data_IF_349716394016
#
_entry.id   IF_349716394016
#
_cell.length_a   1.000
_cell.length_b   1.000
_cell.length_c   1.000
_cell.angle_alpha   90.00
_cell.angle_beta   90.00
_cell.angle_gamma   90.00
#
_symmetry.space_group_name_H-M   'P 1'
#
loop_
_entity.id
_entity.type
_entity.pdbx_description
1 polymer ?
#
# COMPACT_ATOMS: atom_id res chain seq x y z
N UNK A 1 -6.11 8.23 8.13
CA UNK A 1 -5.25 7.46 8.07
C UNK A 1 -4.08 7.92 8.68
N UNK A 2 -2.98 7.74 8.93
CA UNK A 2 -1.98 7.58 9.05
C UNK A 2 -0.68 7.42 8.69
N UNK A 3 0.52 8.04 7.53
CA UNK A 3 1.27 7.54 6.68
C UNK A 3 2.81 7.33 7.26
N UNK A 4 3.23 6.54 6.98
CA UNK A 4 4.37 6.05 7.54
C UNK A 4 5.39 5.69 6.40
N UNK A 5 6.29 6.09 6.16
CA UNK A 5 7.34 6.04 4.42
C UNK A 5 8.43 5.63 5.00
N UNK A 6 9.01 4.43 5.11
CA UNK A 6 10.29 3.77 4.59
C UNK A 6 11.35 3.65 3.90
N UNK A 7 11.13 5.12 3.39
CA UNK A 7 12.29 4.77 2.03
C UNK A 7 13.40 5.90 2.41
N UNK A 8 14.51 5.75 1.44
CA UNK A 8 15.83 6.17 1.72
C UNK A 8 16.01 7.20 2.48
N UNK A 9 15.43 8.22 2.25
CA UNK A 9 15.58 9.78 2.75
C UNK A 9 14.80 9.92 4.14
N UNK A 10 13.95 8.90 4.84
CA UNK A 10 13.20 8.86 6.31
C UNK A 10 14.21 8.15 7.15
N UNK A 11 14.79 6.69 6.63
CA UNK A 11 15.23 5.96 7.53
C UNK A 11 16.65 4.71 7.29
N UNK A 12 17.63 5.15 6.60
CA UNK A 12 18.43 4.34 5.97
C UNK A 12 20.05 4.85 6.56
N UNK A 13 20.46 5.56 7.49
CA UNK A 13 21.72 6.22 7.61
C UNK A 13 22.18 5.43 8.88
N UNK A 14 21.08 4.45 10.13
CA UNK A 14 21.67 4.06 10.98
C UNK A 14 20.35 2.98 11.52
N UNK A 15 20.04 1.10 11.09
CA UNK A 15 19.05 0.41 11.32
C UNK A 15 18.66 0.28 13.01
N UNK A 16 20.03 1.09 13.73
CA UNK A 16 19.08 1.28 14.89
C UNK A 16 18.06 2.17 15.75
N UNK A 17 18.62 3.44 14.72
CA UNK A 17 17.83 4.52 15.36
C UNK A 17 16.58 4.56 14.86
N UNK A 18 16.74 4.20 13.28
CA UNK A 18 15.34 4.28 12.68
C UNK A 18 14.04 3.38 13.05
N UNK A 19 14.13 2.25 13.78
CA UNK A 19 13.24 1.32 14.18
C UNK A 19 12.85 2.07 15.41
N UNK A 20 13.61 2.48 16.09
CA UNK A 20 13.07 3.76 17.48
C UNK A 20 12.21 5.01 17.14
N UNK A 21 12.69 5.34 16.17
CA UNK A 21 12.01 6.98 15.66
C UNK A 21 10.45 5.93 15.12
N UNK A 22 10.51 4.99 13.91
CA UNK A 22 9.55 4.30 13.38
C UNK A 22 8.47 3.87 14.55
N UNK A 23 8.88 3.01 15.66
CA UNK A 23 7.82 2.93 17.23
C UNK A 23 7.35 3.73 17.34
N UNK A 24 8.35 5.40 18.05
CA UNK A 24 7.51 6.86 18.32
C UNK A 24 6.38 7.24 17.26
N UNK A 25 6.66 6.90 16.16
CA UNK A 25 5.52 7.55 15.22
C UNK A 25 4.76 6.91 15.26
N UNK A 26 4.50 5.55 15.25
CA UNK A 26 3.20 4.64 15.31
C UNK A 26 2.70 4.85 16.41
N UNK A 27 3.09 4.58 17.99
CA UNK A 27 2.65 5.28 18.96
C UNK A 27 1.89 6.14 19.24
N UNK A 28 2.97 7.73 18.88
CA UNK A 28 2.00 8.75 18.64
C UNK A 28 0.71 8.69 17.58
N UNK A 29 0.90 7.93 16.31
CA UNK A 29 -0.50 7.86 15.57
C UNK A 29 -1.30 7.18 16.33
N UNK A 30 -1.36 6.11 17.24
CA UNK A 30 -2.08 5.60 18.18
C UNK A 30 -3.35 5.98 19.03
N UNK A 31 -1.85 6.88 19.80
CA UNK A 31 -2.51 8.10 20.31
C UNK A 31 -3.03 9.33 20.43
N UNK A 32 -3.16 9.62 19.19
CA UNK A 32 -3.84 10.69 18.01
C UNK A 32 -4.99 10.29 17.72
N UNK A 33 -5.60 8.64 17.94
CA UNK A 33 -6.29 7.43 17.40
C UNK A 33 -6.66 8.13 16.23
N UNK A 34 -5.25 7.50 15.07
CA UNK A 34 -5.51 6.96 13.57
C UNK A 34 -6.16 5.53 13.67
N UNK A 35 -7.07 5.98 12.77
CA UNK A 35 -7.69 4.35 13.14
C UNK A 35 -7.32 3.37 11.91
N UNK A 36 -6.41 3.85 10.77
CA UNK A 36 -5.80 3.33 10.12
C UNK A 36 -4.52 3.84 9.75
N UNK A 37 -3.47 3.21 9.73
CA UNK A 37 -1.42 3.04 9.66
C UNK A 37 -1.32 2.89 8.35
N UNK A 38 -0.60 3.33 7.45
CA UNK A 38 -1.23 3.15 5.87
C UNK A 38 1.02 3.27 5.73
N UNK A 39 1.73 2.03 5.48
CA UNK A 39 3.39 1.94 5.85
C UNK A 39 3.88 1.44 4.21
N UNK A 40 4.55 2.27 3.59
CA UNK A 40 5.48 2.32 2.31
C UNK A 40 7.09 2.28 2.57
N UNK A 41 7.22 1.46 1.85
CA UNK A 41 8.66 1.21 1.49
C UNK A 41 9.35 1.99 -0.06
N UNK A 42 8.70 2.60 -0.27
CA UNK A 42 9.03 2.48 -2.04
C UNK A 42 7.90 3.78 -2.64
N UNK A 43 9.02 4.61 -2.92
CA UNK A 43 7.92 5.95 -3.58
C UNK A 43 7.10 5.88 -4.54
N UNK A 44 5.77 6.05 -4.20
CA UNK A 44 4.58 6.56 -5.63
C UNK A 44 4.65 7.30 -6.51
N UNK A 45 5.86 8.67 -5.78
CA UNK A 45 5.56 10.13 -6.53
C UNK A 45 6.17 9.70 -8.17
N UNK A 46 5.79 10.63 -8.93
CA UNK A 46 5.40 10.68 -9.95
C UNK A 46 7.59 10.82 -10.64
N UNK A 47 7.43 9.53 -11.57
CA UNK A 47 9.34 9.86 -11.66
C UNK A 47 9.71 8.83 -10.80
N UNK A 48 9.24 8.53 -9.97
CA UNK A 48 10.24 7.48 -9.50
C UNK A 48 9.86 6.52 -10.17
N UNK A 49 11.67 5.56 -9.63
CA UNK A 49 12.27 4.20 -10.21
C UNK A 49 11.33 3.60 -9.41
N UNK A 50 10.77 1.76 -9.85
CA UNK A 50 10.67 0.83 -9.76
C UNK A 50 11.60 -0.06 -8.23
N UNK A 51 11.37 -0.48 -7.42
CA UNK A 51 12.67 -0.77 -6.58
C UNK A 51 12.43 -2.23 -6.47
N UNK A 52 13.41 -3.66 -6.58
CA UNK A 52 13.13 -4.47 -6.49
C UNK A 52 12.22 -5.07 -5.22
N UNK A 53 11.85 -5.78 -5.35
CA UNK A 53 10.57 -6.49 -4.08
C UNK A 53 10.97 -6.78 -3.14
N UNK A 54 12.42 -7.58 -2.98
CA UNK A 54 13.59 -7.99 -1.51
C UNK A 54 14.03 -6.97 -0.90
N UNK A 55 13.91 -5.95 -2.12
CA UNK A 55 14.78 -4.57 -1.25
C UNK A 55 13.81 -4.07 -0.44
N UNK A 56 12.30 -3.97 -1.16
CA UNK A 56 11.56 -3.22 -0.56
C UNK A 56 10.69 -4.50 0.66
N UNK A 57 11.30 -5.16 0.61
CA UNK A 57 10.66 -6.38 1.72
C UNK A 57 11.93 -6.10 2.91
N UNK A 58 13.06 -6.03 2.66
CA UNK A 58 13.93 -6.03 3.01
C UNK A 58 14.02 -4.01 4.16
N UNK A 59 13.41 -3.84 3.89
CA UNK A 59 12.87 -2.19 4.11
C UNK A 59 12.18 -2.41 5.56
N UNK A 60 10.77 -3.05 5.04
CA UNK A 60 9.63 -3.09 6.01
C UNK A 60 9.86 -4.00 7.16
N UNK A 61 11.27 -4.80 7.14
CA UNK A 61 10.56 -6.08 8.03
C UNK A 61 10.84 -5.89 9.43
N UNK A 62 12.17 -4.85 9.83
CA UNK A 62 11.88 -4.09 11.09
C UNK A 62 10.90 -3.54 11.38
N UNK A 63 10.36 -2.51 10.92
CA UNK A 63 9.25 -2.08 11.03
C UNK A 63 7.74 -3.07 11.86
N UNK A 64 7.51 -3.91 10.23
CA UNK A 64 6.59 -4.86 10.70
C UNK A 64 6.88 -5.91 11.59
N UNK A 65 7.95 -6.35 11.89
CA UNK A 65 8.82 -7.11 12.77
C UNK A 65 8.08 -6.30 14.23
N UNK A 66 8.07 -4.57 14.49
CA UNK A 66 8.30 -4.36 15.54
C UNK A 66 6.41 -4.17 16.01
N UNK A 67 6.15 -3.95 14.83
CA UNK A 67 4.36 -3.84 14.89
C UNK A 67 4.03 -5.16 15.55
N UNK A 68 4.43 -6.15 15.09
CA UNK A 68 4.08 -7.99 15.41
C UNK A 68 4.73 -7.66 16.53
N UNK A 69 5.62 -7.87 17.18
CA UNK A 69 6.12 -8.21 18.45
C UNK A 69 5.22 -7.15 19.43
N UNK A 70 5.33 -5.76 19.42
CA UNK A 70 4.09 -4.78 20.03
C UNK A 70 2.80 -5.33 20.46
N UNK A 71 2.56 -6.03 18.83
CA UNK A 71 0.83 -6.21 18.67
C UNK A 71 -0.17 -5.31 18.49
N UNK A 72 0.67 -4.14 18.13
CA UNK A 72 -0.07 -2.79 17.42
C UNK A 72 -1.24 -2.95 16.62
N UNK A 73 -1.11 -3.93 15.82
CA UNK A 73 -2.20 -4.64 15.08
C UNK A 73 -3.54 -5.04 15.81
N UNK A 74 -3.61 -5.25 17.11
CA UNK A 74 -4.74 -5.26 17.40
C UNK A 74 -5.06 -3.63 18.06
N UNK A 75 -4.30 -2.56 17.90
CA UNK A 75 -4.71 -1.55 18.27
C UNK A 75 -5.28 -0.54 17.25
N UNK A 76 -4.83 -0.75 16.18
CA UNK A 76 -4.62 -0.03 14.85
C UNK A 76 -4.89 -1.02 13.65
N UNK A 77 -5.65 -0.43 12.70
CA UNK A 77 -5.51 -1.29 11.32
C UNK A 77 -4.35 -0.69 10.56
N UNK A 78 -3.42 -1.56 9.92
CA UNK A 78 -2.31 -1.54 9.25
C UNK A 78 -2.38 -1.55 7.81
N UNK A 79 -2.36 -0.88 7.11
CA UNK A 79 -2.11 -0.73 5.85
C UNK A 79 -0.85 -1.00 4.63
N UNK A 80 -0.78 -1.60 4.03
CA UNK A 80 0.59 -1.82 3.58
C UNK A 80 0.55 -1.21 1.72
N UNK A 81 1.00 0.16 1.20
CA UNK A 81 1.35 0.76 0.24
C UNK A 81 2.45 0.05 -0.49
N UNK A 82 2.07 -1.11 -1.41
CA UNK A 82 2.58 -1.80 -2.13
C UNK A 82 1.68 -2.84 -2.95
N UNK A 83 2.69 -3.00 -4.27
CA UNK A 83 2.01 -3.98 -5.37
C UNK A 83 2.82 -5.43 -5.85
N UNK A 84 3.97 -5.72 -4.54
CA UNK A 84 4.95 -6.50 -4.67
C UNK A 84 4.16 -7.86 -3.72
N UNK A 85 3.56 -9.52 -4.05
CA UNK A 85 2.97 -10.13 -3.73
C UNK A 85 3.45 -10.95 -2.23
N UNK A 86 4.96 -10.89 -2.52
CA UNK A 86 5.73 -11.39 -1.36
C UNK A 86 5.82 -10.38 -0.39
N UNK A 87 5.73 -9.36 -0.54
CA UNK A 87 5.99 -8.23 0.38
C UNK A 87 4.39 -8.20 1.02
N UNK A 88 3.23 -7.80 0.16
CA UNK A 88 1.96 -8.19 0.92
C UNK A 88 1.73 -9.46 1.51
N UNK A 89 2.18 -10.97 1.53
CA UNK A 89 1.90 -11.96 1.96
C UNK A 89 2.82 -12.14 2.94
N UNK A 90 3.90 -11.01 3.54
CA UNK A 90 4.93 -11.06 4.41
C UNK A 90 3.80 -10.34 5.71
N UNK A 91 3.91 -8.85 5.28
CA UNK A 91 3.00 -8.24 5.72
C UNK A 91 1.49 -8.72 6.70
N UNK A 92 0.79 -8.82 5.68
CA UNK A 92 -0.66 -9.83 5.67
C UNK A 92 -0.46 -10.82 6.97
N UNK A 93 0.51 -11.50 6.50
CA UNK A 93 1.02 -13.00 7.69
C UNK A 93 1.50 -12.24 9.55
N UNK A 94 1.60 -10.62 9.22
CA UNK A 94 2.09 -10.25 10.45
C UNK A 94 0.81 -9.52 10.72
N UNK A 95 -0.37 -9.79 10.18
CA UNK A 95 -1.95 -8.70 11.18
C UNK A 95 -1.74 -7.64 10.35
N UNK A 96 -1.68 -7.17 9.71
CA UNK A 96 -1.65 -6.10 8.62
C UNK A 96 -3.47 -6.93 7.95
N UNK A 97 -4.15 -5.89 7.35
CA UNK A 97 -5.44 -6.00 7.31
C UNK A 97 -6.04 -5.54 5.93
N UNK A 98 -5.06 -5.08 5.46
CA UNK A 98 -5.61 -3.83 4.60
C UNK A 98 -4.42 -3.65 3.26
N UNK A 99 -4.74 -4.12 1.86
CA UNK A 99 -3.51 -3.58 0.71
C UNK A 99 -3.84 -2.58 0.16
N UNK A 100 -3.30 -1.33 0.45
CA UNK A 100 -3.29 -0.47 -0.53
C UNK A 100 -2.29 -0.38 -2.57
N UNK A 101 -2.80 -0.75 -3.17
CA UNK A 101 -2.39 -0.78 -4.12
C UNK A 101 -2.80 0.03 -5.13
N UNK A 102 -1.28 0.65 -5.82
CA UNK A 102 -1.53 2.45 -6.46
C UNK A 102 -1.36 1.63 -8.25
N UNK A 103 -1.81 0.52 -8.16
CA UNK A 103 -1.67 -0.11 -9.62
C UNK A 103 -2.94 -0.67 -10.00
N UNK A 104 -4.00 -0.54 -9.10
CA UNK A 104 -5.06 -0.79 -9.30
C UNK A 104 -5.60 -2.89 -9.50
N UNK A 105 -5.01 -3.50 -8.70
CA UNK A 105 -4.80 -4.67 -8.75
C UNK A 105 -4.61 -5.35 -10.46
N UNK A 106 -3.39 -4.48 -10.97
CA UNK A 106 -3.27 -5.25 -12.24
C UNK A 106 -2.95 -6.28 -12.48
N UNK A 107 -2.14 -6.72 -10.96
CA UNK A 107 -1.49 -8.40 -11.36
C UNK A 107 -2.26 -9.51 -10.40
N UNK A 108 -2.41 -10.01 -10.95
CA UNK A 108 -3.28 -11.27 -10.14
C UNK A 108 -2.52 -11.87 -9.45
N UNK A 109 -1.31 -12.22 -9.36
CA UNK A 109 -0.92 -12.32 -8.05
C UNK A 109 -1.39 -11.26 -6.82
N UNK A 110 -1.16 -10.31 -6.63
CA UNK A 110 -1.87 -9.26 -5.46
C UNK A 110 -3.59 -10.09 -5.13
N UNK A 111 -4.08 -10.33 -6.30
CA UNK A 111 -5.49 -10.82 -5.88
C UNK A 111 -5.52 -11.49 -5.10
N UNK A 112 -4.89 -12.89 -5.71
CA UNK A 112 -4.47 -13.86 -4.92
C UNK A 112 -4.02 -13.48 -3.25
N UNK A 113 -2.62 -13.48 -3.23
CA UNK A 113 -2.60 -13.04 -2.27
C UNK A 113 -3.24 -12.37 -1.21
N UNK A 114 -4.24 -10.83 -0.98
CA UNK A 114 -5.15 -10.74 -0.67
C UNK A 114 -5.78 -11.59 -0.28
N UNK A 115 -6.86 -12.04 -1.59
CA UNK A 115 -7.85 -12.93 -1.12
C UNK A 115 -7.34 -14.15 -0.30
N UNK A 116 -6.08 -14.54 -0.05
CA UNK A 116 -5.99 -15.53 0.69
C UNK A 116 -5.96 -15.21 2.08
N UNK A 117 -5.92 -13.86 2.44
CA UNK A 117 -6.13 -13.26 3.82
C UNK A 117 -7.14 -12.48 4.41
N UNK A 118 -8.19 -12.35 3.57
CA UNK A 118 -9.04 -11.59 3.51
C UNK A 118 -9.83 -10.49 3.57
N UNK A 119 -8.14 -10.21 2.77
CA UNK A 119 -7.86 -8.52 3.05
C UNK A 119 -8.12 -7.47 2.27
N UNK A 120 -8.76 -6.10 2.90
CA UNK A 120 -9.45 -5.07 2.50
C UNK A 120 -8.15 -4.35 1.29
N UNK A 121 -9.16 -4.29 0.10
CA UNK A 121 -8.15 -3.45 -0.54
C UNK A 121 -8.69 -2.12 -1.21
N UNK A 122 -7.74 -1.26 -1.60
CA UNK A 122 -7.98 -0.06 -1.61
C UNK A 122 -7.36 0.01 -3.59
N UNK A 123 -8.12 0.15 -4.28
CA UNK A 123 -8.32 0.23 -5.66
C UNK A 123 -7.30 1.07 -5.98
N UNK A 124 -6.70 1.92 -6.68
CA UNK A 124 -6.39 3.12 -7.16
C UNK A 124 -6.41 3.20 -8.65
N UNK A 125 -7.10 4.37 -9.05
CA UNK A 125 -7.04 4.77 -10.34
C UNK A 125 -5.49 5.29 -10.55
N UNK A 126 -4.90 5.01 -11.85
CA UNK A 126 -3.90 5.78 -12.73
C UNK A 126 -3.54 5.47 -13.85
N UNK A 127 -3.38 6.40 -14.54
CA UNK A 127 -2.55 5.91 -16.34
C UNK A 127 -1.21 5.63 -16.07
N UNK A 128 -1.37 4.75 -17.11
CA UNK A 128 0.26 4.61 -17.08
C UNK A 128 1.07 3.59 -15.72
N UNK A 129 1.93 4.30 -15.37
CA UNK A 129 2.57 3.79 -14.48
C UNK A 129 3.46 4.86 -13.55
N UNK A 130 3.94 4.69 -12.34
CA UNK A 130 4.33 6.21 -11.60
C UNK A 130 5.66 6.91 -12.09
N UNK A 131 6.21 5.93 -12.93
CA UNK A 131 7.66 6.63 -13.98
C UNK A 131 7.12 7.80 -14.60
N UNK A 132 5.82 7.43 -15.63
CA UNK A 132 5.43 8.54 -16.90
C UNK A 132 3.65 8.81 -16.23
N UNK A 133 3.09 8.23 -15.09
CA UNK A 133 1.42 8.87 -15.42
C UNK A 133 1.28 10.19 -15.94
N UNK A 134 1.90 10.86 -15.41
CA UNK A 134 1.91 12.63 -15.78
C UNK A 134 2.64 12.95 -16.98
N UNK A 135 2.79 12.14 -17.98
CA UNK A 135 3.13 12.55 -19.02
C UNK A 135 1.86 12.19 -20.05
N UNK A 136 1.46 13.52 -20.22
CA UNK A 136 0.10 13.78 -21.15
C UNK A 136 -1.29 13.27 -21.21
N UNK A 137 -1.71 12.59 -19.88
CA UNK A 137 -3.20 11.88 -19.58
C UNK A 137 -3.46 12.61 -20.56
N UNK A 138 -4.55 11.22 -21.14
CA UNK A 138 -5.73 11.95 -21.31
C UNK A 138 -7.05 10.79 -21.64
N UNK A 139 -7.69 11.43 -21.42
CA UNK A 139 -9.68 11.02 -20.97
C UNK A 139 -10.23 11.59 -22.34
N UNK A 140 -11.31 10.37 -22.63
CA UNK A 140 -12.61 10.70 -23.34
C UNK A 140 -13.74 11.58 -22.88
N UNK A 141 -13.69 11.07 -21.37
CA UNK A 141 -14.99 11.78 -20.51
C UNK A 141 -14.42 11.16 -19.42
N UNK A 142 -13.55 11.95 -18.20
CA UNK A 142 -12.64 11.34 -17.55
C UNK A 142 -13.78 10.60 -15.69
N UNK A 143 -14.95 11.13 -16.08
CA UNK A 143 -15.76 10.43 -15.19
C UNK A 143 -15.82 9.21 -15.66
N UNK A 144 -16.58 8.89 -16.56
CA UNK A 144 -16.83 8.03 -17.56
C UNK A 144 -15.38 6.59 -17.22
N UNK A 145 -14.35 6.95 -17.67
CA UNK A 145 -13.40 6.39 -17.94
C UNK A 145 -12.50 5.31 -16.54
N UNK A 146 -12.85 6.45 -15.66
CA UNK A 146 -12.58 6.11 -14.30
C UNK A 146 -13.97 5.20 -13.69
N UNK A 147 -15.20 5.32 -13.37
CA UNK A 147 -16.38 4.53 -13.54
C UNK A 147 -16.22 3.35 -14.27
N UNK A 148 -16.13 3.32 -15.49
CA UNK A 148 -15.46 1.89 -16.32
C UNK A 148 -14.26 1.15 -15.67
N UNK A 149 -13.02 1.94 -15.28
CA UNK A 149 -11.83 1.34 -14.84
C UNK A 149 -12.43 0.90 -13.09
N UNK A 150 -12.93 1.37 -12.66
CA UNK A 150 -13.35 0.51 -11.43
C UNK A 150 -14.87 -0.27 -11.57
N UNK A 151 -15.71 -0.64 -12.45
CA UNK A 151 -16.35 -1.08 -12.66
C UNK A 151 -16.03 -2.61 -12.80
N UNK A 152 -14.36 -2.48 -13.76
CA UNK A 152 -13.65 -3.49 -14.61
C UNK A 152 -12.55 -3.87 -13.74
N UNK A 153 -12.06 -3.78 -12.57
CA UNK A 153 -11.37 -4.14 -11.47
C UNK A 153 -12.32 -4.43 -10.44
N UNK A 154 -13.66 -3.88 -9.71
CA UNK A 154 -14.36 -4.25 -9.17
C UNK A 154 -14.48 -6.31 -9.13
N UNK A 155 -15.35 -6.13 -10.54
CA UNK A 155 -15.07 -7.43 -10.88
C UNK A 155 -13.90 -8.21 -11.26
N UNK A 156 -13.22 -7.67 -11.47
CA UNK A 156 -11.77 -9.00 -11.59
C UNK A 156 -11.35 -8.79 -9.61
N UNK A 157 -11.41 -8.53 -8.54
CA UNK A 157 -11.62 -8.22 -7.44
C UNK A 157 -12.77 -9.17 -7.06
N UNK A 158 -13.93 -9.16 -7.11
CA UNK A 158 -15.06 -10.26 -6.84
C UNK A 158 -14.92 -11.41 -7.17
N UNK A 159 -14.24 -11.51 -8.74
CA UNK A 159 -13.85 -13.02 -9.22
C UNK A 159 -12.33 -13.77 -8.38
N UNK A 160 -11.89 -13.07 -7.54
CA UNK A 160 -10.76 -13.76 -6.52
C UNK A 160 -11.20 -13.72 -5.34
N UNK A 161 -12.61 -13.31 -4.62
CA UNK A 161 -13.30 -13.92 -3.81
C UNK A 161 -12.91 -12.28 -2.91
N UNK A 162 -12.29 -11.18 -3.28
CA UNK A 162 -12.05 -9.92 -2.80
C UNK A 162 -13.63 -9.16 -2.43
N UNK A 163 -14.06 -8.57 -1.93
CA UNK A 163 -15.12 -8.22 -1.48
C UNK A 163 -15.36 -6.56 -0.61
N UNK A 164 -14.39 -7.03 0.29
CA UNK A 164 -13.84 -5.31 1.10
C UNK A 164 -12.95 -4.40 0.41
N UNK A 165 -13.79 -3.84 -0.25
CA UNK A 165 -12.90 -2.22 -1.36
C UNK A 165 -13.09 -1.35 -0.95
N UNK A 166 -12.24 -0.41 -1.16
CA UNK A 166 -12.09 1.17 -1.20
C UNK A 166 -11.76 1.43 -2.88
N UNK A 167 -12.29 2.56 -3.06
CA UNK A 167 -11.83 3.17 -4.35
C UNK A 167 -11.21 4.37 -4.34
N UNK A 168 -10.18 4.63 -4.90
CA UNK A 168 -9.09 5.63 -4.34
C UNK A 168 -9.29 6.06 -5.97
N UNK A 169 -9.71 7.30 -6.35
CA UNK A 169 -9.73 8.29 -8.10
C UNK A 169 -8.24 8.50 -8.13
N UNK A 170 -7.10 8.29 -7.48
CA UNK A 170 -5.49 8.44 -7.44
C UNK A 170 -5.53 10.30 -8.03
N UNK A 171 -5.97 11.10 -7.40
CA UNK A 171 -6.23 12.75 -7.71
C UNK A 171 -4.73 12.61 -7.86
N UNK A 172 -3.68 13.13 -9.04
CA UNK A 172 -2.49 13.97 -9.19
C UNK A 172 -1.91 12.70 -10.12
N UNK A 173 -2.63 11.39 -9.95
CA UNK A 173 -2.40 10.01 -10.69
C UNK A 173 -2.15 9.54 -12.16
N UNK A 174 -2.66 10.86 -13.16
CA UNK A 174 -2.90 10.63 -14.49
C UNK A 174 -4.17 11.36 -14.77
#
# INVERSE_FOLDING_TARGET
MGVLNANEDSFFKDSRFNKYEAQSKIEKMIENRADIIDIGAVSSRPGSKPVPFDIELDRLKDIVNTIYEHKYYEQVDFSIDSYAPNVIDYVLNKGFKIVNDITGLKYDEVCKVSAKYDAKVVIMHMQNNPENMQKNPTYGDVLKDIDLFFDTQIKKANSFGINDIVLDVGIGFG
#
